data_IF_491267181450
#
_entry.id   IF_491267181450
#
_cell.length_a   1.000
_cell.length_b   1.000
_cell.length_c   1.000
_cell.angle_alpha   90.00
_cell.angle_beta   90.00
_cell.angle_gamma   90.00
#
_symmetry.space_group_name_H-M   'P 1'
#
loop_
_entity.id
_entity.type
_entity.pdbx_description
1 polymer ?
#
# COMPACT_ATOMS: atom_id res chain seq x y z
N UNK A 1 -22.79 -10.77 23.37
CA UNK A 1 -21.35 -9.53 23.19
C UNK A 1 -21.20 -10.58 22.11
N UNK A 2 -21.30 -10.08 20.63
CA UNK A 2 -20.43 -10.54 19.60
C UNK A 2 -19.19 -9.98 19.64
N UNK A 3 -18.07 -10.68 19.36
CA UNK A 3 -17.01 -9.64 19.29
C UNK A 3 -16.63 -9.37 17.82
N UNK A 4 -16.71 -8.16 17.79
CA UNK A 4 -16.46 -7.41 16.88
C UNK A 4 -14.78 -7.90 16.05
N UNK A 5 -15.12 -8.63 14.81
CA UNK A 5 -13.79 -9.04 14.05
C UNK A 5 -12.75 -7.90 14.20
N UNK A 6 -11.49 -7.77 14.28
CA UNK A 6 -10.49 -6.73 14.04
C UNK A 6 -10.87 -6.53 12.31
N UNK A 7 -11.05 -5.48 12.29
CA UNK A 7 -11.20 -5.21 10.57
C UNK A 7 -10.08 -5.45 9.69
N UNK A 8 -10.42 -6.00 8.29
CA UNK A 8 -9.26 -6.95 7.67
C UNK A 8 -9.43 -6.98 6.14
N UNK A 9 -8.56 -7.29 5.85
CA UNK A 9 -7.94 -7.36 3.85
C UNK A 9 -8.34 -8.96 4.04
N UNK A 10 -8.65 -9.38 2.78
CA UNK A 10 -8.52 -10.46 2.38
C UNK A 10 -7.65 -10.69 0.95
N UNK A 11 -6.39 -11.44 0.26
CA UNK A 11 -5.46 -11.40 -0.68
C UNK A 11 -6.81 -12.64 -1.61
N UNK A 12 -7.02 -12.10 -2.35
CA UNK A 12 -7.96 -13.11 -3.42
C UNK A 12 -7.44 -13.23 -4.69
N UNK A 13 -6.02 -12.59 -5.75
CA UNK A 13 -5.03 -12.90 -6.45
C UNK A 13 -3.93 -11.84 -6.19
N UNK A 14 -2.83 -12.31 -6.35
CA UNK A 14 -1.85 -12.13 -6.40
C UNK A 14 -1.31 -12.42 -7.53
N UNK A 15 -0.62 -11.34 -8.54
CA UNK A 15 0.22 -11.48 -9.56
C UNK A 15 1.60 -11.57 -9.35
N UNK A 16 2.78 -10.62 -9.96
CA UNK A 16 3.67 -10.88 -9.56
C UNK A 16 4.31 -10.72 -8.12
N UNK A 17 3.95 -9.74 -7.45
CA UNK A 17 4.94 -9.29 -6.51
C UNK A 17 3.46 -8.17 -5.40
N UNK A 18 3.25 -8.50 -4.35
CA UNK A 18 2.61 -7.38 -3.54
C UNK A 18 3.29 -7.54 -2.09
N UNK A 19 3.52 -6.58 -1.26
CA UNK A 19 4.19 -6.32 -0.28
C UNK A 19 3.54 -5.56 0.56
N UNK A 20 3.56 -6.09 2.10
CA UNK A 20 3.70 -4.86 2.80
C UNK A 20 4.55 -3.56 3.02
N UNK A 21 4.29 -2.06 2.81
CA UNK A 21 5.47 -1.14 3.03
C UNK A 21 5.34 -0.08 3.83
N UNK A 22 6.03 0.84 4.48
CA UNK A 22 5.50 1.88 5.43
C UNK A 22 7.45 2.62 4.77
N UNK A 23 6.75 3.75 5.11
CA UNK A 23 8.43 4.85 5.21
C UNK A 23 9.50 3.71 4.75
N UNK A 24 9.70 2.90 6.00
CA UNK A 24 11.13 1.92 5.78
C UNK A 24 11.71 2.32 7.35
N UNK A 25 12.59 1.35 7.32
CA UNK A 25 13.54 0.88 8.78
C UNK A 25 15.06 1.87 8.67
N UNK A 26 14.64 2.71 9.35
CA UNK A 26 15.40 3.54 9.35
C UNK A 26 16.67 3.55 11.19
N UNK A 27 17.64 3.78 11.27
CA UNK A 27 18.59 3.94 11.86
C UNK A 27 19.70 2.69 12.59
N UNK A 28 19.11 2.01 11.55
CA UNK A 28 20.13 -0.17 11.83
C UNK A 28 20.90 0.00 10.21
N UNK A 29 21.00 0.76 9.54
CA UNK A 29 21.88 0.72 8.75
C UNK A 29 23.66 0.48 9.09
N UNK A 30 23.96 1.16 9.88
CA UNK A 30 25.37 1.10 10.64
C UNK A 30 25.64 -0.66 10.96
N UNK A 31 25.04 -1.23 11.39
CA UNK A 31 24.30 -2.93 11.76
C UNK A 31 24.36 -3.64 10.39
N UNK A 32 24.00 -2.69 9.22
CA UNK A 32 23.83 -3.98 7.81
C UNK A 32 22.31 -3.58 7.86
N UNK A 33 21.28 -3.71 8.02
CA UNK A 33 20.49 -3.58 8.00
C UNK A 33 19.67 -2.35 7.15
N UNK A 34 19.58 -2.92 5.85
CA UNK A 34 18.19 -2.53 4.77
C UNK A 34 17.30 -1.18 5.13
N UNK A 35 17.09 -0.34 4.42
CA UNK A 35 16.06 0.75 4.72
C UNK A 35 14.45 -0.12 4.74
N UNK A 36 14.56 -0.45 3.26
CA UNK A 36 13.14 -1.29 2.76
C UNK A 36 12.20 -0.18 2.65
N UNK A 37 11.15 0.13 2.78
CA UNK A 37 9.93 0.86 2.53
C UNK A 37 9.52 1.25 1.18
N UNK A 38 8.37 1.26 0.68
CA UNK A 38 8.03 1.61 -0.59
C UNK A 38 9.21 2.45 -1.44
N UNK A 39 8.76 1.83 -2.34
CA UNK A 39 9.99 2.15 -3.38
C UNK A 39 9.54 3.73 -3.96
N UNK A 40 8.20 4.16 -4.26
CA UNK A 40 7.70 5.35 -4.21
C UNK A 40 7.25 5.79 -2.90
N UNK A 41 7.82 6.61 -2.09
CA UNK A 41 7.52 6.95 -0.81
C UNK A 41 6.29 8.22 -0.83
N UNK A 42 6.73 9.37 -1.88
CA UNK A 42 5.76 10.17 -2.36
C UNK A 42 3.70 9.48 -2.59
N UNK A 43 3.86 8.45 -3.81
CA UNK A 43 2.71 8.04 -3.77
C UNK A 43 1.86 7.15 -2.54
N UNK A 44 3.22 6.50 -1.90
CA UNK A 44 1.96 5.84 -0.32
C UNK A 44 2.00 6.68 0.78
N UNK A 45 2.38 8.23 0.37
CA UNK A 45 2.23 9.49 1.87
C UNK A 45 0.77 10.03 1.30
N UNK A 46 0.55 10.12 -0.65
CA UNK A 46 -0.86 10.74 -0.95
C UNK A 46 -1.79 9.73 -0.79
N UNK A 47 -1.64 8.04 -0.81
CA UNK A 47 -2.83 7.31 -0.70
C UNK A 47 -3.06 7.38 1.20
N UNK A 48 -2.22 7.60 1.66
CA UNK A 48 -2.00 7.45 3.43
C UNK A 48 -2.96 8.90 3.70
N UNK A 49 -2.89 10.02 3.34
CA UNK A 49 -3.47 11.40 3.13
C UNK A 49 -4.84 11.28 3.00
N UNK A 50 -5.05 10.68 1.43
CA UNK A 50 -6.37 10.35 1.05
C UNK A 50 -7.13 9.72 2.01
N UNK A 51 -6.72 8.66 2.81
CA UNK A 51 -7.68 8.02 3.64
C UNK A 51 -7.69 8.12 5.03
N UNK A 52 -6.74 9.57 5.53
CA UNK A 52 -7.09 10.37 6.50
C UNK A 52 -5.91 9.38 7.97
N UNK A 53 -4.65 8.72 6.99
CA UNK A 53 -3.94 7.92 7.72
C UNK A 53 -2.55 8.82 8.18
N UNK A 54 -1.70 8.73 9.26
CA UNK A 54 -0.69 9.20 9.28
C UNK A 54 0.48 8.65 8.09
N UNK A 55 1.51 9.62 7.60
CA UNK A 55 2.09 9.21 6.57
C UNK A 55 3.22 8.12 6.62
N UNK A 56 3.32 7.94 7.97
CA UNK A 56 3.82 6.59 8.65
C UNK A 56 3.20 5.49 8.57
N UNK A 57 1.64 5.03 7.86
CA UNK A 57 1.01 3.89 7.94
C UNK A 57 1.49 3.05 6.75
N UNK A 58 1.73 1.62 7.14
CA UNK A 58 1.90 0.94 6.22
C UNK A 58 0.25 0.98 4.66
N UNK A 59 0.76 0.41 3.67
CA UNK A 59 0.24 0.14 2.65
C UNK A 59 0.40 -0.93 1.72
N UNK A 60 -0.55 -1.45 1.16
CA UNK A 60 0.23 -2.41 0.55
C UNK A 60 1.01 -1.78 -1.15
N UNK A 61 2.02 -2.36 -1.03
CA UNK A 61 2.65 -2.12 -2.45
C UNK A 61 2.66 -3.38 -3.61
N UNK A 62 2.06 -2.91 -4.53
CA UNK A 62 1.82 -3.85 -5.73
C UNK A 62 2.96 -3.52 -6.67
N UNK A 63 3.38 -4.78 -7.30
CA UNK A 63 4.31 -4.74 -8.58
C UNK A 63 3.61 -5.42 -10.13
N UNK A 64 3.26 -4.53 -10.89
CA UNK A 64 2.75 -5.21 -12.51
C UNK A 64 1.42 -5.74 -12.17
N UNK A 65 0.68 -5.31 -11.04
CA UNK A 65 -0.52 -5.25 -11.28
C UNK A 65 -0.82 -6.55 -11.14
N UNK A 66 -2.35 -6.83 -11.55
CA UNK A 66 -3.09 -8.41 -11.23
C UNK A 66 -2.98 -8.45 -10.09
N UNK A 67 -3.56 -8.10 -9.07
CA UNK A 67 -3.91 -8.01 -7.44
C UNK A 67 -5.75 -7.51 -7.59
N UNK A 68 -6.03 -8.73 -6.29
CA UNK A 68 -7.23 -8.83 -6.18
C UNK A 68 -7.16 -8.49 -4.55
N UNK A 69 -8.03 -7.73 -3.84
CA UNK A 69 -8.28 -8.09 -2.52
C UNK A 69 -9.87 -7.79 -1.98
N UNK A 70 -10.64 -8.41 -0.78
CA UNK A 70 -11.66 -8.63 -0.52
C UNK A 70 -11.81 -7.47 0.89
N UNK A 71 -12.25 -6.70 0.98
CA UNK A 71 -12.98 -6.19 2.56
C UNK A 71 -13.62 -6.60 2.94
N UNK A 72 -13.14 -7.16 4.26
CA UNK A 72 -13.78 -8.13 5.08
C UNK A 72 -15.00 -7.28 6.21
N UNK A 73 -14.69 -5.67 5.96
CA UNK A 73 -15.21 -5.11 6.68
C UNK A 73 -15.20 -3.73 5.78
N UNK A 74 -16.38 -2.95 6.29
CA UNK A 74 -16.65 -1.55 4.95
C UNK A 74 -15.63 -0.33 5.70
N UNK A 75 -14.71 0.21 4.48
CA UNK A 75 -14.11 0.96 5.00
C UNK A 75 -13.22 2.15 3.99
N UNK A 76 -12.78 3.07 3.98
CA UNK A 76 -12.17 3.63 2.80
C UNK A 76 -10.70 3.43 2.42
N UNK A 77 -10.60 3.04 1.07
CA UNK A 77 -9.03 2.67 1.00
C UNK A 77 -8.86 4.00 -0.38
N UNK A 78 -7.76 4.41 -1.15
CA UNK A 78 -7.25 4.82 -1.64
C UNK A 78 -6.20 4.21 -2.80
N UNK A 79 -5.99 4.41 -4.04
CA UNK A 79 -5.01 4.07 -4.90
C UNK A 79 -3.96 4.95 -5.42
N UNK A 80 -3.15 4.89 -5.31
CA UNK A 80 -1.76 6.00 -6.03
C UNK A 80 -1.12 5.06 -6.62
N UNK A 81 0.34 5.51 -7.03
CA UNK A 81 1.54 5.47 -7.93
C UNK A 81 1.05 4.69 -9.10
N UNK A 82 1.26 4.04 -9.91
CA UNK A 82 1.16 2.81 -10.71
C UNK A 82 -0.48 3.65 -11.21
N UNK A 83 -0.50 3.82 -12.56
CA UNK A 83 -1.77 3.84 -13.03
C UNK A 83 -2.33 2.64 -14.09
N UNK A 84 -3.34 1.93 -13.33
CA UNK A 84 -4.01 0.41 -13.07
C UNK A 84 -5.57 0.68 -13.80
N UNK A 85 -5.47 -0.10 -14.19
CA UNK A 85 -7.12 -0.48 -14.91
C UNK A 85 -8.13 -1.51 -13.64
N UNK A 86 -8.21 -0.36 -12.35
CA UNK A 86 -8.70 -1.19 -11.40
C UNK A 86 -10.38 -0.63 -11.00
N UNK A 87 -10.92 -2.02 -10.67
CA UNK A 87 -12.43 -1.60 -10.25
C UNK A 87 -12.80 -2.32 -9.11
N UNK A 88 -13.63 -1.28 -8.27
CA UNK A 88 -14.58 -1.86 -7.26
C UNK A 88 -15.95 -2.75 -7.50
N UNK A 89 -15.75 -3.91 -7.50
CA UNK A 89 -17.16 -4.94 -7.71
C UNK A 89 -17.17 -4.37 -9.13
N UNK A 90 -16.36 -4.46 -10.40
CA UNK A 90 -16.59 -4.15 -11.49
C UNK A 90 -16.85 -2.75 -12.18
N UNK A 91 -16.95 -1.76 -10.98
CA UNK A 91 -17.01 -0.37 -11.23
C UNK A 91 -15.85 0.29 -11.06
N UNK A 92 -15.44 0.94 -12.40
CA UNK A 92 -14.02 1.43 -12.50
C UNK A 92 -14.09 2.70 -11.40
N UNK A 93 -12.55 2.28 -10.83
CA UNK A 93 -12.14 3.40 -9.71
C UNK A 93 -10.54 3.99 -10.19
N UNK A 94 -10.65 5.34 -9.95
CA UNK A 94 -9.15 6.01 -10.48
C UNK A 94 -8.32 5.77 -9.26
N UNK A 95 -7.02 6.47 -9.73
CA UNK A 95 -6.00 6.87 -8.68
C UNK A 95 -6.04 8.09 -8.25
N UNK A 96 -5.31 8.48 -7.23
CA UNK A 96 -5.35 9.96 -6.35
C UNK A 96 -6.48 10.11 -5.77
N UNK A 97 -7.65 9.40 -6.00
CA UNK A 97 -8.81 9.28 -5.24
C UNK A 97 -9.18 8.51 -3.96
N UNK A 98 -10.00 8.86 -2.93
CA UNK A 98 -10.80 8.06 -1.82
C UNK A 98 -11.87 7.48 -2.32
N UNK A 99 -12.24 6.22 -1.85
CA UNK A 99 -13.29 5.39 -2.06
C UNK A 99 -13.93 4.85 -1.02
N UNK A 100 -15.18 4.84 -0.75
CA UNK A 100 -15.76 3.94 0.11
C UNK A 100 -15.82 2.16 -0.20
N UNK A 101 -15.18 1.18 0.85
CA UNK A 101 -15.97 -0.23 0.07
C UNK A 101 -16.76 -0.51 1.22
N UNK A 102 -17.52 -1.05 0.75
CA UNK A 102 -18.61 -1.92 1.35
C UNK A 102 -18.01 -3.35 1.83
N UNK A 103 -18.14 -3.95 3.07
CA UNK A 103 -18.22 -5.40 3.59
C UNK A 103 -18.64 -6.79 2.27
N UNK A 104 -17.59 -7.15 1.61
CA UNK A 104 -17.77 -8.19 1.15
C UNK A 104 -17.52 -7.58 -0.64
N UNK A 105 -16.81 -6.26 -0.73
CA UNK A 105 -16.67 -5.65 -2.08
C UNK A 105 -15.18 -6.18 -2.15
N UNK A 106 -15.23 -5.97 -3.71
CA UNK A 106 -13.66 -6.69 -4.22
C UNK A 106 -13.29 -5.26 -5.06
N UNK A 107 -12.03 -5.08 -4.56
CA UNK A 107 -10.70 -4.19 -5.44
C UNK A 107 -9.97 -4.85 -6.19
N UNK A 108 -10.02 -4.99 -7.77
CA UNK A 108 -9.45 -5.85 -8.67
C UNK A 108 -8.37 -4.86 -9.65
N UNK A 109 -7.50 -4.87 -9.32
CA UNK A 109 -6.07 -4.00 -10.02
C UNK A 109 -6.03 -4.76 -11.20
N UNK A 110 -5.88 -4.77 -12.62
CA UNK A 110 -5.47 -5.56 -13.77
C UNK A 110 -4.40 -5.08 -14.46
N UNK A 111 -4.70 -4.47 -15.35
CA UNK A 111 -3.32 -4.44 -16.50
C UNK A 111 -2.55 -2.63 -15.70
N UNK A 112 -1.56 -2.31 -15.85
CA UNK A 112 -0.32 -1.72 -15.48
C UNK A 112 -0.58 -0.28 -17.34
N UNK A 113 -1.51 0.77 -17.04
CA UNK A 113 -0.82 1.27 -18.20
C UNK A 113 0.69 2.39 -18.07
N UNK A 114 0.59 2.28 -17.18
CA UNK A 114 1.86 3.28 -16.72
C UNK A 114 2.67 3.05 -15.17
N UNK A 115 3.84 3.09 -15.30
CA UNK A 115 4.41 2.97 -13.81
C UNK A 115 4.34 1.76 -13.84
N UNK A 116 5.05 1.25 -12.43
CA UNK A 116 5.71 -0.04 -12.16
C UNK A 116 4.72 -0.41 -10.85
N UNK A 117 4.27 0.46 -9.47
CA UNK A 117 4.14 -0.09 -8.59
C UNK A 117 2.81 1.22 -7.81
N UNK A 118 2.07 -0.14 -8.06
CA UNK A 118 0.83 0.99 -6.86
C UNK A 118 0.87 0.90 -6.18
N UNK A 119 0.12 1.64 -4.98
CA UNK A 119 -0.70 1.54 -3.51
C UNK A 119 -1.92 1.22 -3.11
N UNK A 120 -1.77 0.52 -2.26
CA UNK A 120 -3.20 0.70 -1.60
C UNK A 120 -3.68 1.39 -0.62
N UNK A 121 -3.44 1.87 -0.25
CA UNK A 121 -3.78 2.78 1.56
C UNK A 121 -5.53 2.13 1.82
N UNK A 122 -5.42 2.09 3.23
CA UNK A 122 -7.09 1.35 3.59
C UNK A 122 -6.18 2.17 4.90
N UNK A 123 -7.92 3.27 5.30
CA UNK A 123 -8.28 3.44 6.66
C UNK A 123 -7.75 3.08 7.75
N UNK A 124 -6.94 3.29 8.79
CA UNK A 124 -6.40 2.96 10.29
C UNK A 124 -5.03 2.16 9.34
N UNK A 125 -4.39 1.88 8.04
CA UNK A 125 -3.67 1.84 7.42
C UNK A 125 -3.25 -0.30 8.01
N UNK A 126 -2.12 -0.53 7.38
CA UNK A 126 -1.84 -2.42 7.88
C UNK A 126 -1.40 -2.73 8.84
N UNK A 127 -2.10 -3.33 9.69
CA UNK A 127 -1.18 -3.40 11.05
C UNK A 127 -0.69 -4.59 11.16
N UNK A 128 0.56 -4.53 11.04
CA UNK A 128 1.40 -6.14 10.92
C UNK A 128 2.49 -5.65 12.27
N UNK A 129 2.84 -6.76 12.66
CA UNK A 129 4.75 -6.11 13.78
C UNK A 129 5.25 -5.53 13.26
N UNK A 130 5.48 -4.05 14.29
CA UNK A 130 6.73 -3.18 14.27
C UNK A 130 8.24 -4.17 14.42
N UNK A 131 8.64 -4.16 13.31
CA UNK A 131 10.34 -4.72 13.78
C UNK A 131 11.40 -3.61 13.17
N UNK A 132 11.86 -3.65 13.97
CA UNK A 132 13.23 -2.53 14.11
C UNK A 132 12.68 -1.00 13.39
N UNK A 133 11.42 -0.85 13.88
CA UNK A 133 10.96 0.57 13.81
C UNK A 133 10.39 0.71 12.81
N UNK A 134 9.77 -0.61 11.88
CA UNK A 134 9.14 -0.39 10.85
C UNK A 134 9.03 -1.59 10.48
N UNK A 135 7.52 -1.79 9.68
CA UNK A 135 6.25 -2.48 9.13
C UNK A 135 6.63 -2.97 8.06
N UNK A 136 7.49 -2.43 6.89
CA UNK A 136 8.14 -2.72 5.77
C UNK A 136 8.75 -3.99 5.76
N UNK A 137 8.30 -4.64 4.52
CA UNK A 137 8.69 -6.05 4.11
C UNK A 137 10.27 -5.79 3.48
N UNK A 138 11.20 -6.92 3.96
CA UNK A 138 12.21 -7.40 3.72
C UNK A 138 12.70 -8.40 3.34
N UNK A 139 12.25 -8.73 1.77
CA UNK A 139 12.06 -10.44 1.27
C UNK A 139 13.77 -11.16 1.61
N UNK A 140 14.80 -9.83 1.53
CA UNK A 140 16.01 -11.16 1.37
C UNK A 140 16.47 -11.33 2.64
N UNK A 141 16.26 -10.81 3.83
CA UNK A 141 16.07 -11.06 4.76
C UNK A 141 15.10 -11.35 5.82
N UNK A 142 13.80 -11.63 5.25
CA UNK A 142 12.91 -12.52 5.69
C UNK A 142 12.12 -11.77 6.80
N UNK A 143 11.92 -10.21 6.81
CA UNK A 143 11.50 -9.17 7.83
C UNK A 143 10.69 -8.61 7.77
N UNK A 144 9.87 -8.53 8.63
CA UNK A 144 8.96 -7.05 8.29
C UNK A 144 7.23 -7.92 8.01
N UNK A 145 6.38 -6.68 7.83
CA UNK A 145 5.33 -6.71 6.95
C UNK A 145 4.33 -8.04 7.60
N UNK A 146 3.86 -8.59 5.83
CA UNK A 146 3.05 -10.14 6.41
C UNK A 146 4.32 -11.16 6.65
N UNK A 147 4.39 -11.77 7.66
CA UNK A 147 5.36 -12.71 7.78
C UNK A 147 6.59 -12.64 6.91
N UNK A 148 7.31 -11.94 6.95
CA UNK A 148 8.61 -11.29 6.13
C UNK A 148 9.08 -11.67 4.72
N UNK A 149 7.84 -12.18 4.18
CA UNK A 149 7.21 -12.18 2.55
C UNK A 149 6.40 -11.29 1.93
N UNK A 150 6.43 -12.29 0.80
CA UNK A 150 5.53 -11.33 -0.52
C UNK A 150 4.15 -12.27 0.06
N UNK A 151 2.96 -11.13 -0.60
CA UNK A 151 1.40 -11.69 0.02
C UNK A 151 0.99 -12.76 -1.29
N UNK A 152 0.27 -13.46 -0.61
CA UNK A 152 -0.32 -14.83 -1.60
C UNK A 152 -1.93 -14.70 -1.47
N UNK A 153 -2.37 -15.50 -2.38
CA UNK A 153 -3.76 -15.43 -2.06
C UNK A 153 -3.78 -16.51 -0.85
N UNK A 154 -5.31 -15.85 -0.10
CA UNK A 154 -5.51 -16.42 0.73
C UNK A 154 -5.24 -15.82 2.60
N UNK A 155 -4.38 -15.15 2.33
CA UNK A 155 -3.57 -13.73 2.97
C UNK A 155 -5.07 -13.10 3.94
N UNK A 156 -4.85 -13.12 5.02
CA UNK A 156 -5.56 -11.96 5.48
C UNK A 156 -4.63 -11.03 6.43
N UNK A 157 -5.30 -9.50 6.27
CA UNK A 157 -4.20 -8.78 6.37
C UNK A 157 -5.36 -7.76 7.46
N UNK A 158 -4.69 -7.76 8.72
CA UNK A 158 -5.53 -6.84 9.91
C UNK A 158 -5.11 -5.99 9.46
N UNK A 159 -6.11 -4.37 9.72
CA UNK A 159 -6.50 -2.99 9.41
C UNK A 159 -6.15 -2.42 11.22
N UNK A 160 -5.42 -1.46 11.21
CA UNK A 160 -5.30 -1.06 12.24
C UNK A 160 -6.71 0.17 12.50
N UNK A 161 -7.25 0.29 13.63
CA UNK A 161 -7.87 1.17 14.14
C UNK A 161 -8.03 2.46 13.56
N UNK A 162 -9.31 3.43 13.25
CA UNK A 162 -9.34 5.04 12.53
C UNK A 162 -10.05 5.59 13.87
N UNK A 163 -9.23 6.38 14.21
CA UNK A 163 -10.33 7.83 14.95
C UNK A 163 -10.96 8.83 14.26
N UNK A 164 -10.63 8.67 12.64
CA UNK A 164 -11.02 9.94 11.61
C UNK A 164 -12.17 9.27 10.90
N UNK A 165 -13.08 10.25 10.65
CA UNK A 165 -14.35 9.75 9.88
C UNK A 165 -14.07 9.68 7.98
N UNK A 166 -15.08 9.66 7.67
CA UNK A 166 -14.52 9.42 5.62
C UNK A 166 -13.93 11.12 5.24
N UNK A 167 -13.07 11.57 5.06
CA UNK A 167 -12.30 12.36 4.20
C UNK A 167 -12.71 12.67 2.62
N UNK A 168 -13.50 13.16 1.77
CA UNK A 168 -13.73 13.28 0.69
C UNK A 168 -12.42 14.19 -0.16
N UNK A 169 -11.36 13.84 -0.14
CA UNK A 169 -9.98 14.44 -0.74
C UNK A 169 -9.68 13.97 -1.87
N UNK A 170 -9.22 14.91 -2.93
CA UNK A 170 -9.22 14.71 -4.03
C UNK A 170 -7.55 15.42 -4.02
N UNK A 171 -6.58 14.54 -4.53
CA UNK A 171 -5.26 15.11 -4.73
C UNK A 171 -5.22 15.28 -6.28
N UNK A 172 -4.49 16.70 -7.17
CA UNK A 172 -4.24 16.57 -8.20
C UNK A 172 -2.29 16.30 -7.75
N UNK A 173 -1.81 15.05 -8.25
CA UNK A 173 -0.66 14.57 -8.60
C UNK A 173 0.05 15.14 -10.12
N UNK A 174 0.89 15.88 -9.63
CA UNK A 174 1.66 16.28 -11.46
C UNK A 174 2.08 14.80 -12.04
N UNK A 175 2.35 14.88 -13.07
CA UNK A 175 2.38 13.28 -14.04
C UNK A 175 3.50 13.41 -14.16
N UNK A 176 4.07 12.41 -13.74
CA UNK A 176 5.96 12.23 -13.92
C UNK A 176 6.21 11.44 -15.28
N UNK A 177 7.10 12.29 -15.97
CA UNK A 177 7.21 12.18 -17.48
C UNK A 177 7.60 11.05 -18.00
N UNK A 178 7.44 10.74 -19.08
CA UNK A 178 7.28 9.14 -19.98
C UNK A 178 8.55 9.10 -20.12
N UNK A 179 9.50 9.62 -19.48
CA UNK A 179 11.10 8.97 -19.47
C UNK A 179 12.02 9.40 -17.84
N UNK A 180 12.17 8.25 -17.63
CA UNK A 180 13.14 8.51 -16.38
C UNK A 180 14.55 9.60 -16.55
N UNK A 181 14.45 10.63 -15.99
CA UNK A 181 15.45 11.47 -15.93
C UNK A 181 16.55 11.06 -14.91
N UNK A 182 17.51 10.69 -14.59
CA UNK A 182 19.01 10.78 -13.66
C UNK A 182 19.58 11.17 -13.75
N UNK A 183 19.23 12.78 -12.92
CA UNK A 183 20.40 13.47 -12.53
C UNK A 183 22.14 12.51 -11.82
N UNK A 184 23.04 13.02 -12.42
CA UNK A 184 24.31 11.91 -11.67
C UNK A 184 24.64 13.29 -11.17
N UNK A 185 24.51 12.49 -9.65
CA UNK A 185 25.23 13.80 -8.65
C UNK A 185 26.60 13.00 -8.06
N UNK A 186 28.00 13.85 -8.41
CA UNK A 186 29.39 13.15 -8.10
C UNK A 186 29.35 13.58 -6.34
N UNK A 187 29.83 12.34 -6.20
CA UNK A 187 29.87 12.61 -4.59
C UNK A 187 31.65 12.79 -4.18
N UNK A 188 31.63 13.78 -3.95
CA UNK A 188 33.29 14.40 -3.16
C UNK A 188 33.21 13.31 -2.13
N UNK A 189 34.52 12.77 -2.22
CA UNK A 189 35.06 11.35 -1.39
C UNK A 189 35.77 12.59 -0.44
#
# INVERSE_FOLDING_TARGET
MTKTSDPSIQVVRCGFMALVQDQGRFGFQELGVSVSGAADKEALDVGNILVGNSPESAAIEVMLGDFEIEFMESMMFALTGAETEASLDDVPVGRNLSYKAHAGSRLSLSNVRQGLRAYISVQGGIDTPIILGSRSTHITSGIGGFEGRALQPGDVLKVGGSELGPMNIQVDVGMGTNHLRMNLVFGLY
#
